data_IF_042684110331
#
_entry.id   IF_042684110331
#
_cell.length_a   1.000
_cell.length_b   1.000
_cell.length_c   1.000
_cell.angle_alpha   90.00
_cell.angle_beta   90.00
_cell.angle_gamma   90.00
#
_symmetry.space_group_name_H-M   'P 1'
#
loop_
_entity.id
_entity.type
_entity.pdbx_description
1 polymer ?
#
# COMPACT_ATOMS: atom_id res chain seq x y z
N UNK A 1 14.88 6.03 14.40
CA UNK A 1 14.01 6.74 13.55
C UNK A 1 14.30 7.19 12.50
N UNK A 2 14.34 6.48 10.84
CA UNK A 2 14.28 7.36 9.97
C UNK A 2 13.13 7.76 9.18
N UNK A 3 12.70 9.23 9.37
CA UNK A 3 12.07 10.06 9.11
C UNK A 3 12.40 9.88 7.58
N UNK A 4 11.15 9.22 6.58
CA UNK A 4 11.37 9.14 5.13
C UNK A 4 10.92 10.52 4.63
N UNK A 5 12.35 11.45 4.23
CA UNK A 5 11.69 12.26 3.21
C UNK A 5 11.45 12.35 2.15
N UNK A 6 10.76 10.98 1.39
CA UNK A 6 10.34 10.76 0.32
C UNK A 6 9.23 11.90 -0.28
N UNK A 7 9.69 13.08 -1.05
CA UNK A 7 8.28 13.78 -1.53
C UNK A 7 7.71 12.41 -2.28
N UNK A 8 6.40 12.50 -2.41
CA UNK A 8 5.43 12.09 -3.59
C UNK A 8 6.02 12.02 -4.80
N UNK A 9 6.21 10.96 -5.42
CA UNK A 9 7.00 10.66 -6.50
C UNK A 9 5.93 10.82 -7.71
N UNK A 10 5.23 11.32 -8.50
CA UNK A 10 4.02 11.57 -9.13
C UNK A 10 4.05 10.16 -9.72
N UNK A 11 3.13 9.44 -9.45
CA UNK A 11 2.66 8.20 -9.96
C UNK A 11 1.46 8.73 -11.53
N UNK A 12 2.39 9.22 -12.65
CA UNK A 12 1.78 8.69 -13.66
C UNK A 12 2.29 7.94 -14.56
N UNK A 13 1.09 7.45 -15.30
CA UNK A 13 1.07 6.27 -15.74
C UNK A 13 1.60 6.55 -17.41
N UNK A 14 1.68 8.12 -17.80
CA UNK A 14 2.04 8.10 -19.31
C UNK A 14 3.36 7.55 -19.94
N UNK A 15 3.11 6.56 -20.21
CA UNK A 15 4.50 5.83 -21.65
C UNK A 15 4.97 4.62 -20.50
N UNK A 16 4.09 4.10 -19.66
CA UNK A 16 5.51 3.12 -19.31
C UNK A 16 3.94 1.60 -17.97
N UNK A 17 3.27 1.38 -18.02
CA UNK A 17 1.86 0.67 -17.50
C UNK A 17 2.72 -0.76 -16.65
N UNK A 18 4.19 -1.01 -16.88
CA UNK A 18 4.51 -2.06 -16.13
C UNK A 18 5.08 -1.10 -14.97
N UNK A 19 5.96 -0.37 -15.07
CA UNK A 19 6.78 0.23 -14.09
C UNK A 19 5.83 1.14 -13.28
N UNK A 20 4.23 1.87 -13.53
CA UNK A 20 3.20 2.56 -13.17
C UNK A 20 2.83 1.54 -12.16
N UNK A 21 1.92 0.31 -12.64
CA UNK A 21 1.97 -1.38 -11.68
C UNK A 21 2.78 -0.97 -10.57
N UNK A 22 4.44 -1.26 -10.58
CA UNK A 22 4.93 -1.27 -9.58
C UNK A 22 4.91 -0.52 -8.68
N UNK A 23 5.24 1.11 -9.07
CA UNK A 23 5.11 1.98 -8.10
C UNK A 23 3.85 2.07 -7.14
N UNK A 24 2.87 1.85 -7.75
CA UNK A 24 1.62 1.39 -7.27
C UNK A 24 1.35 0.76 -6.21
N UNK A 25 1.99 -0.80 -6.59
CA UNK A 25 2.05 -1.74 -5.14
C UNK A 25 2.54 -1.46 -4.47
N UNK A 26 4.05 -0.79 -4.64
CA UNK A 26 5.13 -0.43 -3.76
C UNK A 26 4.61 0.67 -2.52
N UNK A 27 3.65 1.46 -3.10
CA UNK A 27 3.13 2.55 -2.48
C UNK A 27 2.13 2.05 -1.36
N UNK A 28 1.33 1.01 -2.25
CA UNK A 28 0.50 0.47 -1.34
C UNK A 28 0.94 -0.58 0.25
N UNK A 29 1.79 -1.17 -0.61
CA UNK A 29 2.80 -1.55 0.34
C UNK A 29 3.52 -0.98 1.91
N UNK A 30 4.22 -0.12 1.45
CA UNK A 30 4.63 1.18 2.15
C UNK A 30 3.75 1.72 3.51
N UNK A 31 2.37 1.86 2.62
CA UNK A 31 1.33 2.58 3.05
C UNK A 31 0.38 1.48 4.60
N UNK A 32 0.64 -0.02 3.78
CA UNK A 32 0.27 -0.95 4.96
C UNK A 32 1.14 -1.14 5.93
N UNK A 33 2.82 -1.21 5.72
CA UNK A 33 3.96 -1.73 6.50
C UNK A 33 3.68 -0.48 7.75
N UNK A 34 3.20 0.89 7.18
CA UNK A 34 3.41 2.04 7.79
C UNK A 34 2.24 2.07 9.49
N UNK A 35 1.10 1.48 8.69
CA UNK A 35 -0.16 1.19 9.53
C UNK A 35 -0.11 0.42 10.45
N UNK A 36 0.40 -0.54 10.28
CA UNK A 36 0.88 -2.32 10.28
C UNK A 36 2.00 -2.11 11.73
N UNK A 37 2.88 -0.91 11.51
CA UNK A 37 3.84 -0.62 12.41
C UNK A 37 3.22 0.48 13.25
N UNK A 38 2.27 1.52 13.41
CA UNK A 38 1.62 2.45 13.71
C UNK A 38 0.84 1.47 14.53
N UNK A 39 0.02 0.77 14.53
CA UNK A 39 -1.19 -0.37 15.38
C UNK A 39 -0.27 -1.65 15.51
N UNK A 40 1.20 -1.60 15.51
CA UNK A 40 1.70 -2.83 16.07
C UNK A 40 1.08 -4.10 16.08
N UNK A 41 0.31 -4.25 14.69
CA UNK A 41 -0.02 -5.65 14.54
C UNK A 41 1.25 -7.01 14.53
N UNK A 42 0.12 -7.81 14.63
CA UNK A 42 1.32 -9.78 14.80
C UNK A 42 1.62 -9.57 13.42
N UNK A 43 1.48 -9.11 12.30
CA UNK A 43 2.11 -9.53 10.69
C UNK A 43 3.42 -8.28 10.95
N UNK A 44 2.90 -7.27 11.42
CA UNK A 44 4.57 -6.14 11.60
C UNK A 44 5.45 -6.85 12.51
N UNK A 45 5.14 -7.32 13.87
CA UNK A 45 5.95 -8.47 14.36
C UNK A 45 6.48 -9.37 14.10
N UNK A 46 5.61 -10.29 12.87
CA UNK A 46 6.06 -11.61 12.48
C UNK A 46 7.41 -10.88 11.41
N UNK A 47 6.62 -9.99 10.62
CA UNK A 47 8.01 -8.97 9.55
C UNK A 47 9.32 -9.06 10.26
N UNK A 48 9.06 -8.26 11.31
CA UNK A 48 10.27 -7.79 12.05
C UNK A 48 10.89 -8.68 12.84
N UNK A 49 10.73 -9.82 12.67
CA UNK A 49 11.27 -10.65 13.47
C UNK A 49 12.01 -11.50 12.56
N UNK A 50 11.67 -12.32 11.58
CA UNK A 50 11.86 -12.36 9.50
C UNK A 50 12.77 -11.71 9.63
N UNK A 51 12.93 -10.23 9.53
CA UNK A 51 13.56 -9.38 8.35
C UNK A 51 13.05 -9.21 7.02
N UNK A 52 11.82 -9.80 6.88
CA UNK A 52 11.26 -9.63 5.48
C UNK A 52 9.62 -9.78 5.37
N UNK A 53 9.36 -8.77 4.89
CA UNK A 53 7.83 -9.00 4.39
C UNK A 53 6.99 -9.75 3.65
N UNK A 54 6.37 -11.10 3.57
CA UNK A 54 5.92 -11.83 2.88
C UNK A 54 4.95 -11.33 1.87
N UNK A 55 4.99 -11.62 1.03
CA UNK A 55 3.32 -11.33 0.63
C UNK A 55 1.91 -11.74 1.40
N UNK A 56 1.73 -12.70 1.43
CA UNK A 56 0.88 -13.20 2.89
C UNK A 56 0.68 -12.10 4.00
N UNK A 57 1.67 -11.45 4.45
CA UNK A 57 1.67 -10.57 5.47
C UNK A 57 1.00 -9.50 5.48
N UNK A 58 1.02 -8.90 4.43
CA UNK A 58 0.35 -7.55 3.44
C UNK A 58 -0.78 -7.83 3.66
N UNK A 59 -1.75 -8.88 2.93
CA UNK A 59 -2.87 -9.49 2.95
C UNK A 59 -3.94 -10.19 4.37
N UNK A 60 -2.63 -10.29 5.23
CA UNK A 60 -3.25 -10.66 6.39
C UNK A 60 -3.26 -9.14 7.48
N UNK A 61 -2.01 -8.49 7.13
CA UNK A 61 -2.57 -7.04 7.83
C UNK A 61 -3.29 -6.14 7.14
N UNK A 62 -4.16 -5.75 6.07
CA UNK A 62 -5.06 -5.24 5.64
C UNK A 62 -5.93 -5.74 5.85
N UNK A 63 -6.32 -6.79 5.99
CA UNK A 63 -7.69 -7.01 6.50
C UNK A 63 -8.10 -6.71 7.95
N UNK A 64 -6.77 -6.87 8.94
CA UNK A 64 -6.93 -6.72 10.16
C UNK A 64 -6.66 -4.53 10.18
N UNK A 65 -6.41 -4.31 9.33
CA UNK A 65 -6.21 -2.98 9.90
C UNK A 65 -7.35 -2.17 9.52
N UNK A 66 -8.21 -3.05 8.16
CA UNK A 66 -9.62 -3.10 8.12
C UNK A 66 -10.79 -2.85 9.04
N UNK A 67 -10.27 -3.85 9.69
CA UNK A 67 -11.33 -4.43 10.81
C UNK A 67 -10.77 -3.61 12.24
N UNK A 68 -10.01 -2.75 12.39
CA UNK A 68 -9.17 -2.26 13.57
C UNK A 68 -9.96 -0.80 13.52
N UNK A 69 -9.38 0.02 12.28
CA UNK A 69 -9.76 1.08 12.08
C UNK A 69 -11.42 1.03 11.00
N UNK A 70 -12.46 0.20 11.21
CA UNK A 70 -13.54 0.32 10.66
C UNK A 70 -13.90 0.97 9.27
N UNK A 71 -12.54 0.50 8.60
CA UNK A 71 -12.22 1.17 7.52
C UNK A 71 -12.06 -0.31 6.21
N UNK A 72 -12.90 -0.95 5.10
CA UNK A 72 -13.01 -1.87 4.23
C UNK A 72 -12.21 -1.16 3.42
N UNK A 73 -12.12 -0.44 3.13
CA UNK A 73 -11.35 0.05 1.59
C UNK A 73 -9.69 0.05 1.87
N UNK A 74 -9.25 -0.57 3.26
CA UNK A 74 -7.69 -0.89 3.39
C UNK A 74 -7.89 -2.37 2.72
N UNK A 75 -8.92 -3.30 2.87
CA UNK A 75 -8.65 -4.52 2.42
C UNK A 75 -9.08 -5.14 1.09
N UNK A 76 -9.72 -3.78 0.47
CA UNK A 76 -10.10 -4.06 -1.02
C UNK A 76 -8.66 -3.21 -1.94
N UNK A 77 -8.13 -1.95 -1.40
CA UNK A 77 -7.06 -1.64 -1.97
C UNK A 77 -5.78 -2.41 -1.82
N UNK A 78 -5.52 -3.01 -1.15
CA UNK A 78 -4.59 -4.58 -1.00
C UNK A 78 -4.78 -5.46 -2.27
N UNK A 79 -5.97 -5.86 -2.48
CA UNK A 79 -6.79 -6.83 -3.15
C UNK A 79 -6.19 -6.40 -4.56
N UNK A 80 -6.37 -5.06 -4.79
CA UNK A 80 -6.75 -4.22 -6.09
C UNK A 80 -4.87 -4.19 -6.56
N UNK A 81 -4.25 -3.70 -5.58
CA UNK A 81 -2.90 -3.62 -5.86
C UNK A 81 -1.82 -5.00 -6.08
N UNK A 82 -2.65 -6.10 -5.24
CA UNK A 82 -1.45 -7.31 -5.52
C UNK A 82 -2.29 -7.86 -7.17
N UNK A 83 -3.28 -7.48 -7.05
CA UNK A 83 -3.85 -7.75 -9.07
C UNK A 83 -3.15 -6.71 -9.93
N UNK A 84 -2.39 -5.75 -9.38
CA UNK A 84 -2.11 -4.68 -10.45
C UNK A 84 -0.24 -5.08 -10.56
N UNK A 85 0.31 -5.48 -9.36
CA UNK A 85 1.09 -6.26 -9.56
C UNK A 85 1.72 -7.49 -9.87
N UNK A 86 0.44 -8.29 -10.28
CA UNK A 86 0.57 -9.64 -11.29
C UNK A 86 0.52 -9.49 -12.16
N UNK A 87 -0.87 -8.84 -12.60
CA UNK A 87 -1.28 -8.80 -14.43
C UNK A 87 -0.55 -7.67 -14.91
N UNK A 88 -0.04 -6.68 -14.03
CA UNK A 88 0.31 -5.28 -14.78
C UNK A 88 1.84 -5.31 -14.39
N UNK A 89 2.70 -5.82 -13.28
CA UNK A 89 4.07 -5.63 -13.62
C UNK A 89 4.44 -6.97 -14.10
N UNK A 90 3.89 -7.63 -13.22
CA UNK A 90 4.40 -9.58 -13.56
C UNK A 90 4.16 -10.25 -15.16
N UNK A 91 3.37 -10.14 -15.65
CA UNK A 91 2.60 -10.85 -16.31
C UNK A 91 2.30 -9.65 -17.85
N UNK A 92 2.61 -7.92 -17.56
CA UNK A 92 2.40 -6.85 -18.91
C UNK A 92 1.29 -7.27 -19.12
N UNK A 93 0.03 -7.53 -19.31
CA UNK A 93 -1.58 -7.70 -19.39
C UNK A 93 -2.10 -6.47 -19.31
N UNK A 94 -1.78 -5.74 -18.35
CA UNK A 94 -2.72 -4.37 -18.00
C UNK A 94 -1.79 -3.02 -18.67
N UNK A 95 -2.98 -2.75 -19.60
CA UNK A 95 -2.92 -1.27 -20.29
C UNK A 95 -2.63 -0.05 -19.44
N UNK A 96 -2.06 1.36 -20.01
CA UNK A 96 -2.01 1.94 -19.42
C UNK A 96 -3.58 3.07 -18.44
N UNK A 97 -4.57 2.94 -19.41
CA UNK A 97 -6.07 2.73 -19.08
C UNK A 97 -6.16 1.55 -17.81
N UNK A 98 -5.87 0.82 -17.93
CA UNK A 98 -6.32 0.14 -16.62
C UNK A 98 -5.84 0.72 -15.68
N UNK A 99 -4.36 0.52 -15.71
CA UNK A 99 -3.69 0.96 -14.30
C UNK A 99 -4.08 2.44 -13.93
N UNK A 100 -4.69 3.21 -15.08
CA UNK A 100 -5.15 4.77 -14.46
C UNK A 100 -6.35 4.46 -13.78
N UNK A 101 -7.12 3.30 -14.25
CA UNK A 101 -8.32 3.43 -12.90
C UNK A 101 -7.91 3.57 -11.84
N UNK A 102 -6.70 2.57 -11.09
CA UNK A 102 -6.77 1.79 -9.84
C UNK A 102 -5.66 3.05 -9.36
N UNK A 103 -5.18 3.72 -9.83
CA UNK A 103 -4.28 5.48 -8.73
C UNK A 103 -4.61 5.80 -7.72
N UNK A 104 -6.41 5.87 -7.79
CA UNK A 104 -6.94 6.90 -6.72
C UNK A 104 -7.61 6.17 -5.86
N UNK A 105 -7.34 4.44 -5.74
CA UNK A 105 -7.28 3.68 -4.76
C UNK A 105 -6.40 3.73 -4.27
N UNK A 106 -4.66 3.96 -4.57
CA UNK A 106 -3.73 4.38 -3.74
C UNK A 106 -3.48 5.62 -3.43
N UNK A 107 -3.55 6.69 -4.03
CA UNK A 107 -3.85 7.59 -4.01
C UNK A 107 -4.88 8.20 -2.40
N UNK A 108 -5.92 7.47 -2.27
CA UNK A 108 -6.50 7.52 -0.91
C UNK A 108 -6.28 6.99 0.03
N UNK A 109 -5.56 5.64 -0.30
CA UNK A 109 -4.75 4.98 0.72
C UNK A 109 -3.47 6.39 1.16
N UNK A 110 -3.03 7.04 0.11
CA UNK A 110 -1.79 7.49 0.90
C UNK A 110 -2.26 9.11 1.77
N UNK A 111 -3.57 9.56 1.39
CA UNK A 111 -3.96 10.37 2.25
C UNK A 111 -4.46 9.82 3.72
N UNK A 112 -5.40 8.83 3.84
CA UNK A 112 -5.64 8.26 4.47
C UNK A 112 -4.76 7.74 5.65
N UNK A 113 -3.26 7.20 5.11
CA UNK A 113 -2.31 7.17 6.19
C UNK A 113 -1.91 8.76 6.81
N UNK A 114 -1.55 9.51 5.74
CA UNK A 114 -0.96 10.95 6.73
C UNK A 114 -2.29 11.44 7.55
N UNK A 115 -3.18 11.26 7.46
CA UNK A 115 -4.25 11.41 8.19
C UNK A 115 -4.39 10.90 9.44
N UNK A 116 -4.29 9.10 9.80
CA UNK A 116 -4.30 8.87 10.56
C UNK A 116 -2.83 9.36 11.85
N UNK A 117 -1.74 9.27 10.51
CA UNK A 117 -0.13 9.37 11.40
C UNK A 117 -0.25 11.13 11.89
N UNK A 118 -1.51 11.79 11.37
CA UNK A 118 -1.29 13.16 12.07
C UNK A 118 -2.01 13.45 13.04
N UNK A 119 -3.21 12.58 13.47
CA UNK A 119 -4.66 12.74 14.56
C UNK A 119 -3.30 11.39 15.83
N UNK A 120 -2.68 10.68 15.26
CA UNK A 120 -1.78 10.01 16.48
C UNK A 120 -0.40 10.68 16.73
N UNK A 121 -0.16 11.98 16.28
CA UNK A 121 0.72 12.75 16.58
C UNK A 121 0.40 13.86 17.50
N UNK A 122 -0.48 14.13 18.15
CA UNK A 122 -1.16 14.82 19.28
C UNK A 122 -0.04 14.83 20.88
N UNK A 123 0.52 15.75 21.37
CA UNK A 123 1.02 15.70 22.46
C UNK A 123 0.98 14.86 23.34
#
# INVERSE_FOLDING_TARGET
MKIISGKPKNISPKNDPIQASEKLYKAVEESIKTLAQLFDTPEYQTATKEGIWWTQLFGKAARRLSRLLDEPRLEYVWAIAYDIHVWGFHEAKYSTEDVRGDLDHAKWLLSYVKEILSKNKKP
#
